data_IF_910612202750
#
_entry.id   IF_910612202750
#
_cell.length_a   1.000
_cell.length_b   1.000
_cell.length_c   1.000
_cell.angle_alpha   90.00
_cell.angle_beta   90.00
_cell.angle_gamma   90.00
#
_symmetry.space_group_name_H-M   'P 1'
#
loop_
_entity.id
_entity.type
_entity.pdbx_description
1 polymer ?
#
# COMPACT_ATOMS: atom_id res chain seq x y z
N UNK A 1 6.56 -26.07 20.88
CA UNK A 1 5.43 -25.35 21.12
C UNK A 1 6.15 -24.30 20.08
N UNK A 2 4.98 -23.64 19.31
CA UNK A 2 5.22 -23.02 17.92
C UNK A 2 3.84 -22.05 17.59
N UNK A 3 3.18 -21.87 18.03
CA UNK A 3 1.94 -21.95 17.91
C UNK A 3 1.73 -20.12 18.41
N UNK A 4 2.14 -19.02 18.61
CA UNK A 4 1.62 -17.78 18.69
C UNK A 4 3.24 -16.69 18.21
N UNK A 5 2.51 -16.70 16.89
CA UNK A 5 3.04 -15.33 15.86
C UNK A 5 1.52 -14.63 15.36
N UNK A 6 1.85 -14.18 16.73
CA UNK A 6 0.34 -13.12 16.31
C UNK A 6 -0.85 -12.86 15.53
N UNK A 7 -1.63 -13.19 15.06
CA UNK A 7 -2.24 -12.02 14.07
C UNK A 7 -2.88 -10.92 14.41
N UNK A 8 -1.47 -10.36 14.95
CA UNK A 8 -1.98 -8.76 14.45
C UNK A 8 -1.84 -8.06 13.28
N UNK A 9 -3.15 -7.89 13.08
CA UNK A 9 -2.65 -7.21 11.61
C UNK A 9 -1.91 -6.17 11.88
N UNK A 10 -0.54 -6.05 11.82
CA UNK A 10 0.76 -5.38 11.76
C UNK A 10 0.35 -4.17 11.86
N UNK A 11 -0.31 -2.81 12.65
CA UNK A 11 -0.58 -1.70 11.82
C UNK A 11 1.03 -1.22 11.45
N UNK A 12 1.99 -1.61 11.55
CA UNK A 12 3.12 -1.22 10.49
C UNK A 12 3.03 -1.20 8.79
N UNK A 13 1.99 -2.36 8.68
CA UNK A 13 1.89 -2.96 7.34
C UNK A 13 0.93 -2.10 6.81
N UNK A 14 0.00 -2.26 7.38
CA UNK A 14 -0.77 -0.86 7.11
C UNK A 14 -0.40 0.32 6.63
N UNK A 15 0.13 0.89 7.22
CA UNK A 15 0.75 2.39 7.71
C UNK A 15 1.55 2.38 6.30
N UNK A 16 2.32 1.27 5.70
CA UNK A 16 2.97 1.64 4.52
C UNK A 16 2.39 1.30 3.63
N UNK A 17 1.09 0.76 3.61
CA UNK A 17 0.58 0.94 2.37
C UNK A 17 -0.36 2.13 2.32
N UNK A 18 -0.60 2.58 3.26
CA UNK A 18 -1.11 4.10 3.38
C UNK A 18 0.34 5.20 2.44
N UNK A 19 0.97 4.97 3.47
CA UNK A 19 2.49 5.79 2.66
C UNK A 19 2.91 5.55 1.66
N UNK A 20 2.69 4.88 0.96
CA UNK A 20 3.50 4.28 -0.26
C UNK A 20 2.35 4.75 -1.49
N UNK A 21 1.17 4.35 -1.03
CA UNK A 21 0.27 4.90 -1.88
C UNK A 21 0.33 6.31 -2.61
N UNK A 22 0.09 6.93 -2.48
CA UNK A 22 0.73 8.46 -2.47
C UNK A 22 1.84 8.74 -3.25
N UNK A 23 3.04 8.26 -2.39
CA UNK A 23 3.93 8.23 -3.51
C UNK A 23 4.43 7.47 -4.80
N UNK A 24 3.41 6.47 -4.74
CA UNK A 24 3.83 5.79 -6.16
C UNK A 24 2.38 6.29 -6.76
N UNK A 25 1.74 6.69 -6.55
CA UNK A 25 0.56 7.67 -7.66
C UNK A 25 1.24 8.74 -8.32
N UNK A 26 1.58 9.25 -7.42
CA UNK A 26 2.53 10.41 -7.98
C UNK A 26 3.51 10.46 -8.90
N UNK A 27 4.58 9.49 -8.61
CA UNK A 27 6.05 8.55 -9.72
C UNK A 27 5.27 7.79 -10.57
N UNK A 28 3.77 7.54 -10.81
CA UNK A 28 3.46 6.45 -12.05
C UNK A 28 2.64 8.00 -12.61
N UNK A 29 2.05 9.22 -12.22
CA UNK A 29 1.37 9.98 -12.62
C UNK A 29 2.30 10.90 -13.55
N UNK A 30 3.86 10.83 -12.95
CA UNK A 30 4.43 11.45 -13.84
C UNK A 30 5.10 11.11 -14.49
N UNK A 31 5.47 9.49 -14.33
CA UNK A 31 6.02 8.72 -15.49
C UNK A 31 4.93 8.59 -16.96
N UNK A 32 3.48 8.57 -16.62
CA UNK A 32 2.24 8.69 -17.72
C UNK A 32 2.43 9.96 -17.75
N UNK A 33 2.70 10.48 -17.20
CA UNK A 33 2.65 12.31 -17.90
C UNK A 33 0.91 12.64 -17.90
N UNK A 34 0.16 11.60 -16.62
CA UNK A 34 -1.38 12.11 -16.45
C UNK A 34 -1.34 11.85 -15.10
N UNK A 35 -1.03 12.84 -14.05
CA UNK A 35 -1.08 12.55 -12.64
C UNK A 35 -2.59 11.92 -12.14
N UNK A 36 -3.54 12.02 -12.68
CA UNK A 36 -4.98 11.93 -12.32
C UNK A 36 -4.93 10.56 -12.12
N UNK A 37 -4.56 9.59 -13.40
CA UNK A 37 -4.33 8.33 -13.90
C UNK A 37 -3.19 7.84 -12.84
N UNK A 38 -2.16 8.14 -12.69
CA UNK A 38 -0.97 8.10 -11.38
C UNK A 38 -1.65 8.01 -10.02
N UNK A 39 -2.59 9.12 -9.32
CA UNK A 39 -3.33 8.81 -8.16
C UNK A 39 -3.86 7.73 -7.36
N UNK A 40 -4.64 7.84 -9.19
CA UNK A 40 -5.79 6.37 -8.70
C UNK A 40 -5.52 5.35 -8.97
N UNK A 41 -4.22 4.52 -9.54
CA UNK A 41 -3.58 3.65 -9.41
C UNK A 41 -2.97 3.74 -8.48
N UNK A 42 -2.30 4.87 -7.59
CA UNK A 42 -1.62 4.76 -6.59
C UNK A 42 -1.87 4.83 -5.29
N UNK A 43 -3.19 4.92 -5.38
CA UNK A 43 -4.07 4.55 -4.08
C UNK A 43 -4.75 3.49 -4.15
N UNK A 44 -5.04 3.09 -5.18
CA UNK A 44 -5.44 1.68 -5.35
C UNK A 44 -4.37 0.56 -5.00
N UNK A 45 -3.18 0.48 -5.84
CA UNK A 45 -2.03 -0.09 -5.56
C UNK A 45 -1.75 0.10 -3.80
N UNK A 46 -1.62 1.14 -3.43
CA UNK A 46 -1.50 1.60 -1.68
C UNK A 46 -2.09 0.77 -0.74
N UNK A 47 -3.62 0.76 -1.21
CA UNK A 47 -4.50 0.02 -0.38
C UNK A 47 -4.39 -1.37 -0.73
N UNK A 48 -4.58 -1.97 -2.03
CA UNK A 48 -4.42 -3.23 -2.02
C UNK A 48 -2.79 -3.77 -1.28
N UNK A 49 -1.73 -3.20 -1.69
CA UNK A 49 -0.55 -3.78 -1.09
C UNK A 49 -0.80 -3.72 0.24
N UNK A 50 -1.07 -2.60 1.54
CA UNK A 50 -1.46 -2.18 2.69
C UNK A 50 -2.39 -3.83 3.06
N UNK A 51 -3.29 -3.65 2.18
CA UNK A 51 -4.65 -4.64 2.54
C UNK A 51 -3.98 -6.29 2.31
N UNK A 52 -2.71 -6.59 1.30
CA UNK A 52 -2.51 -7.87 0.76
C UNK A 52 -1.37 -8.17 2.64
N UNK A 53 -0.55 -7.54 1.98
CA UNK A 53 0.52 -7.42 2.95
C UNK A 53 0.48 -7.37 5.05
N UNK A 54 -1.00 -6.71 5.18
CA UNK A 54 -1.66 -6.78 6.37
C UNK A 54 -2.00 -8.05 6.94
N UNK A 55 -2.89 -8.86 5.66
CA UNK A 55 -2.67 -9.80 6.01
C UNK A 55 -2.17 -11.74 5.51
N UNK A 56 -1.40 -10.89 5.85
CA UNK A 56 -0.31 -12.10 5.45
C UNK A 56 1.22 -11.78 6.40
#
# INVERSE_FOLDING_TARGET
MSDEEDDQIDLNKMALGIAFGPLLGAALGLALGDITIGITFGMVLGIFLGVVWGLT
#
